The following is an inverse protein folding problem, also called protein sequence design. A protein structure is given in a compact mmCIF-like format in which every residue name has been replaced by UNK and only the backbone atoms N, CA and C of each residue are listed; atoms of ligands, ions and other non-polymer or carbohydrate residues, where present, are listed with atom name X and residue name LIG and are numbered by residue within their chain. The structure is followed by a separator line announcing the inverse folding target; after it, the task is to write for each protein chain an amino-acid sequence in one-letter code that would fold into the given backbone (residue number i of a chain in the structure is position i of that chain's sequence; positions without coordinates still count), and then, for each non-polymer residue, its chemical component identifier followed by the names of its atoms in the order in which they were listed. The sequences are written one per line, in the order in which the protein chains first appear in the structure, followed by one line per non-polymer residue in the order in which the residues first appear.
data_IF_047542546753
#
_entry.id   IF_047542546753
#
_cell.length_a   1.000
_cell.length_b   1.000
_cell.length_c   1.000
_cell.angle_alpha   90.00
_cell.angle_beta   90.00
_cell.angle_gamma   90.00
#
_symmetry.space_group_name_H-M   'P 1'
#
loop_
_entity.id
_entity.type
_entity.pdbx_description
1 polymer ?
#
# COMPACT_ATOMS: atom_id res chain seq x y z
N UNK A 1 -21.45 -34.42 3.83
CA UNK A 1 -20.69 -33.24 3.36
C UNK A 1 -20.33 -32.46 5.00
N UNK A 2 -18.97 -32.41 4.77
CA UNK A 2 -18.46 -31.15 5.32
C UNK A 2 -18.94 -29.84 5.06
N UNK A 3 -19.44 -29.05 5.49
CA UNK A 3 -19.71 -27.91 5.21
C UNK A 3 -19.36 -27.01 6.17
N UNK A 4 -18.97 -25.48 6.04
CA UNK A 4 -18.35 -24.62 6.48
C UNK A 4 -19.85 -23.74 7.00
N UNK A 5 -19.70 -22.97 8.25
CA UNK A 5 -20.91 -21.99 8.40
C UNK A 5 -20.04 -20.54 8.67
N UNK A 6 -20.34 -19.54 7.96
CA UNK A 6 -19.39 -18.25 7.93
C UNK A 6 -20.95 -17.24 8.26
N UNK A 7 -20.09 -16.87 9.66
CA UNK A 7 -21.27 -15.72 10.38
C UNK A 7 -20.14 -14.79 10.94
N UNK A 8 -20.37 -13.51 10.90
CA UNK A 8 -19.90 -12.19 11.45
C UNK A 8 -20.77 -11.51 12.33
N UNK A 9 -20.55 -10.80 12.91
CA UNK A 9 -21.33 -9.93 13.88
C UNK A 9 -20.76 -8.51 13.80
N UNK A 10 -19.23 -8.29 14.02
CA UNK A 10 -19.00 -6.96 14.17
C UNK A 10 -18.23 -6.46 12.60
N UNK A 11 -18.80 -6.90 11.80
CA UNK A 11 -18.93 -6.78 10.56
C UNK A 11 -16.96 -6.16 9.98
N UNK A 12 -17.06 -5.40 9.03
CA UNK A 12 -15.24 -5.26 8.78
C UNK A 12 -14.27 -5.12 9.91
N UNK A 13 -14.42 -5.09 10.83
CA UNK A 13 -13.00 -5.55 12.38
C UNK A 13 -12.89 -6.75 12.59
N UNK A 14 -14.22 -7.73 12.43
CA UNK A 14 -13.40 -9.04 12.43
C UNK A 14 -12.86 -9.63 10.87
N UNK A 15 -13.25 -8.90 9.51
CA UNK A 15 -13.04 -9.02 8.59
C UNK A 15 -11.09 -8.77 8.21
N UNK A 16 -10.80 -7.39 8.94
CA UNK A 16 -9.86 -6.95 8.85
C UNK A 16 -8.39 -8.09 9.65
N UNK A 17 -9.14 -8.23 10.82
CA UNK A 17 -9.04 -9.41 11.37
C UNK A 17 -8.26 -10.93 11.26
N UNK A 18 -9.43 -11.24 10.30
CA UNK A 18 -9.01 -12.44 9.53
C UNK A 18 -8.49 -12.34 8.47
N UNK A 19 -8.23 -11.15 7.80
CA UNK A 19 -7.47 -10.73 6.59
C UNK A 19 -6.07 -10.71 7.36
N UNK A 20 -5.35 -10.25 8.31
CA UNK A 20 -4.31 -9.81 9.22
C UNK A 20 -3.82 -11.30 10.09
N UNK A 21 -4.78 -12.61 10.28
CA UNK A 21 -4.05 -13.45 11.25
C UNK A 21 -3.23 -13.76 11.42
N UNK A 22 -2.11 -14.01 10.09
CA UNK A 22 -0.62 -14.31 9.99
C UNK A 22 0.40 -13.27 10.31
N UNK A 23 -0.32 -11.80 10.25
CA UNK A 23 0.99 -10.59 11.13
C UNK A 23 0.75 -10.66 12.55
N UNK A 24 1.86 -9.61 13.09
CA UNK A 24 1.78 -9.34 13.98
C UNK A 24 1.13 -7.61 14.17
N UNK A 25 0.07 -7.55 14.92
CA UNK A 25 -0.29 -6.04 15.23
C UNK A 25 0.56 -5.28 15.87
N UNK A 26 0.67 -4.29 15.58
CA UNK A 26 1.27 -3.10 16.26
C UNK A 26 0.77 -1.98 17.15
N UNK A 27 -0.65 -2.32 16.42
CA UNK A 27 -1.59 -1.40 17.89
C UNK A 27 -2.40 -2.27 18.33
N UNK A 28 -3.36 -1.92 19.69
CA UNK A 28 -3.75 -2.94 20.26
C UNK A 28 -5.76 -2.63 19.92
N UNK A 29 -5.88 -1.75 19.14
CA UNK A 29 -7.46 -1.99 18.79
C UNK A 29 -7.65 -1.75 16.73
N UNK A 30 -8.58 -2.81 16.07
CA UNK A 30 -8.95 -2.15 14.71
C UNK A 30 -9.36 -0.87 15.06
N UNK A 31 -8.76 0.13 13.96
CA UNK A 31 -8.93 1.31 13.97
C UNK A 31 -10.29 1.22 13.04
N UNK A 32 -11.46 1.89 12.95
CA UNK A 32 -12.97 1.30 12.40
C UNK A 32 -13.81 2.63 12.62
N UNK A 33 -14.41 3.11 11.32
CA UNK A 33 -15.49 3.87 11.44
C UNK A 33 -16.86 3.18 10.04
N UNK A 34 -18.17 3.50 10.69
CA UNK A 34 -19.50 3.16 10.07
C UNK A 34 -20.28 4.72 10.02
N UNK A 35 -20.24 5.28 8.67
CA UNK A 35 -20.77 6.18 8.54
C UNK A 35 -22.07 6.32 7.87
N UNK A 36 -23.11 6.18 8.36
CA UNK A 36 -24.41 5.62 7.38
C UNK A 36 -25.27 6.87 7.24
N UNK A 37 -25.31 8.08 7.33
CA UNK A 37 -25.80 9.09 7.05
C UNK A 37 -25.33 9.99 6.24
N UNK A 38 -24.62 9.85 5.36
CA UNK A 38 -23.61 10.72 4.44
C UNK A 38 -24.61 10.18 2.98
N UNK A 39 -24.20 11.11 2.10
CA UNK A 39 -25.00 10.56 0.86
C UNK A 39 -24.22 9.63 0.32
N UNK A 40 -22.91 9.42 0.36
CA UNK A 40 -22.27 8.19 0.70
C UNK A 40 -21.95 7.34 1.35
N UNK A 41 -22.81 6.23 2.26
CA UNK A 41 -22.27 5.27 3.12
C UNK A 41 -20.90 5.19 2.95
N UNK A 42 -19.93 5.40 3.77
CA UNK A 42 -18.57 4.74 3.72
C UNK A 42 -18.24 3.77 5.06
N UNK A 43 -17.80 2.98 5.52
CA UNK A 43 -17.71 1.88 6.67
C UNK A 43 -16.00 1.13 6.25
N UNK A 44 -15.41 1.44 6.69
CA UNK A 44 -13.72 1.52 6.87
C UNK A 44 -13.31 0.66 8.34
N UNK A 45 -12.45 -0.30 7.72
CA UNK A 45 -11.32 -0.80 9.02
C UNK A 45 -10.08 -1.25 8.68
N UNK A 46 -9.02 -0.94 9.92
CA UNK A 46 -7.85 -0.87 9.58
C UNK A 46 -7.06 -1.32 10.91
N UNK A 47 -5.97 -1.95 10.25
CA UNK A 47 -4.83 -2.48 11.45
C UNK A 47 -3.33 -2.24 11.17
N UNK A 48 -2.58 -2.07 11.71
CA UNK A 48 -1.27 -1.86 11.82
C UNK A 48 -0.28 -3.13 12.09
N UNK A 49 0.11 -3.25 11.16
CA UNK A 49 1.08 -4.63 11.76
C UNK A 49 2.42 -4.62 11.59
N UNK A 50 3.34 -5.65 11.53
CA UNK A 50 4.66 -6.12 11.52
C UNK A 50 5.20 -6.11 10.35
N UNK A 51 4.77 -6.33 9.18
CA UNK A 51 4.93 -6.04 7.93
C UNK A 51 5.39 -4.79 7.08
N UNK A 52 6.05 -5.15 5.79
CA UNK A 52 6.81 -4.64 4.89
C UNK A 52 5.86 -4.48 3.51
N UNK A 53 4.41 -4.86 3.67
CA UNK A 53 3.66 -4.97 2.38
C UNK A 53 2.40 -4.06 3.13
N UNK A 54 1.67 -3.16 1.96
CA UNK A 54 0.05 -2.84 2.20
C UNK A 54 -0.77 -3.79 1.69
N UNK A 55 -1.82 -4.02 2.15
CA UNK A 55 -2.90 -5.17 1.97
C UNK A 55 -4.70 -4.31 2.46
N UNK A 56 -4.95 -3.96 1.16
CA UNK A 56 -5.90 -2.75 0.87
C UNK A 56 -6.91 -3.87 0.13
N UNK A 57 -8.45 -3.68 0.82
CA UNK A 57 -9.28 -4.09 0.15
C UNK A 57 -10.12 -3.48 -0.09
N UNK A 58 -11.16 -3.04 -1.55
CA UNK A 58 -11.88 -2.15 -1.24
C UNK A 58 -13.01 -2.84 -2.03
N UNK A 59 -14.54 -2.20 -2.02
CA UNK A 59 -15.86 -3.07 -2.11
C UNK A 59 -16.43 -1.53 -2.64
N UNK A 60 -17.47 -2.15 -3.90
CA UNK A 60 -18.61 -0.62 -4.38
C UNK A 60 -19.85 -1.93 -3.67
N UNK A 61 -20.87 -1.43 -2.91
CA UNK A 61 -21.67 -2.67 -2.81
C UNK A 61 -21.73 -4.02 -3.04
N UNK A 62 -20.92 -3.95 -2.13
CA UNK A 62 -20.10 -5.53 -1.90
C UNK A 62 -19.53 -6.26 -3.05
N UNK A 63 -19.11 -5.56 -4.05
CA UNK A 63 -18.48 -6.07 -5.15
C UNK A 63 -16.73 -5.42 -5.15
N UNK A 64 -15.82 -6.17 -5.00
CA UNK A 64 -14.70 -6.43 -4.85
C UNK A 64 -14.29 -5.78 -5.90
N UNK A 65 -13.39 -4.28 -6.01
CA UNK A 65 -12.72 -3.61 -6.57
C UNK A 65 -10.76 -3.53 -6.81
N UNK A 66 -10.53 -5.00 -7.34
CA UNK A 66 -9.31 -4.91 -7.15
C UNK A 66 -8.00 -4.06 -7.77
N UNK A 67 -8.87 -3.54 -8.64
CA UNK A 67 -7.90 -2.24 -9.55
C UNK A 67 -8.36 -0.80 -8.81
N UNK A 68 -8.63 -0.76 -7.72
CA UNK A 68 -9.14 0.00 -6.95
C UNK A 68 -10.12 0.99 -7.56
N UNK A 69 -10.23 2.94 -7.33
CA UNK A 69 -10.74 3.38 -8.04
C UNK A 69 -10.78 4.84 -6.87
N UNK A 70 -11.75 5.39 -7.12
CA UNK A 70 -11.94 6.65 -6.25
C UNK A 70 -11.99 6.79 -5.28
N UNK A 71 -12.57 5.64 -4.85
CA UNK A 71 -12.95 5.44 -2.98
C UNK A 71 -11.90 5.01 -2.50
N UNK A 72 -10.73 4.36 -3.57
CA UNK A 72 -9.50 3.83 -2.72
C UNK A 72 -8.23 4.87 -3.14
N UNK A 73 -8.48 5.75 -3.69
CA UNK A 73 -7.78 7.38 -3.73
C UNK A 73 -8.02 8.13 -2.65
N UNK A 74 -9.93 8.44 -2.77
CA UNK A 74 -10.41 9.18 -1.35
C UNK A 74 -9.48 8.54 0.27
N UNK A 75 -9.37 7.20 0.08
CA UNK A 75 -8.65 6.70 1.76
C UNK A 75 -7.67 6.58 1.55
N UNK A 76 -6.58 6.82 0.25
CA UNK A 76 -5.02 7.21 0.60
C UNK A 76 -4.57 8.46 0.69
N UNK A 77 -5.44 9.64 0.48
CA UNK A 77 -5.47 10.89 0.83
C UNK A 77 -6.12 11.22 2.20
N UNK A 78 -6.71 10.70 2.49
CA UNK A 78 -7.07 11.48 3.93
C UNK A 78 -6.27 10.46 4.83
N UNK A 79 -5.58 8.82 4.64
CA UNK A 79 -5.24 8.59 5.46
C UNK A 79 -3.75 9.31 5.56
N UNK A 80 -2.94 9.59 4.07
CA UNK A 80 -1.42 10.38 4.43
C UNK A 80 -1.96 12.05 4.79
N UNK A 81 -2.57 12.06 4.69
CA UNK A 81 -3.34 13.86 5.46
C UNK A 81 -2.98 13.62 6.42
N UNK A 82 -3.37 12.84 7.41
CA UNK A 82 -4.39 13.28 8.74
C UNK A 82 -2.77 12.52 9.49
N UNK A 83 -2.41 11.03 9.19
CA UNK A 83 -1.09 10.60 9.60
C UNK A 83 -0.09 11.96 9.76
N UNK A 84 0.49 12.38 8.40
CA UNK A 84 0.98 13.69 7.91
C UNK A 84 1.43 14.49 9.06
N UNK A 85 -0.07 14.92 9.15
CA UNK A 85 -0.78 16.29 10.22
C UNK A 85 -0.04 16.20 11.52
N UNK A 86 -0.77 14.54 11.91
CA UNK A 86 -0.62 14.13 13.27
C UNK A 86 1.35 14.18 13.63
N UNK A 87 1.79 13.34 12.46
CA UNK A 87 3.21 13.38 12.58
C UNK A 87 4.30 14.47 12.79
N UNK A 88 3.81 15.76 11.80
CA UNK A 88 4.41 17.15 12.41
C UNK A 88 4.14 17.83 13.30
N UNK A 89 2.88 17.79 13.94
CA UNK A 89 2.56 18.75 14.89
C UNK A 89 2.97 17.30 16.34
N UNK A 90 3.12 16.33 16.16
CA UNK A 90 4.05 15.07 17.27
C UNK A 90 5.65 15.75 17.51
N UNK A 91 6.39 16.68 16.86
CA UNK A 91 7.46 16.74 16.62
C UNK A 91 8.67 15.16 16.88
N UNK A 92 7.88 14.60 16.44
CA UNK A 92 8.18 13.39 16.21
C UNK A 92 9.56 13.08 14.90
N UNK A 93 8.91 14.02 13.84
CA UNK A 93 9.77 14.42 12.52
C UNK A 93 11.03 15.32 12.56
N UNK A 94 11.57 16.17 13.41
CA UNK A 94 12.06 17.20 13.89
C UNK A 94 13.47 16.68 13.30
N UNK A 95 13.88 15.49 13.60
CA UNK A 95 15.46 14.87 13.63
C UNK A 95 15.17 14.03 12.09
N UNK A 96 14.22 13.64 11.47
CA UNK A 96 14.43 13.30 9.56
C UNK A 96 14.75 14.52 9.05
N UNK A 97 16.04 14.46 8.64
CA UNK A 97 16.40 15.16 7.72
C UNK A 97 15.80 14.82 6.02
N UNK A 98 14.82 14.41 6.00
CA UNK A 98 14.27 13.89 4.09
C UNK A 98 12.93 13.21 4.12
N UNK A 99 12.28 13.59 3.79
CA UNK A 99 10.88 14.18 3.24
C UNK A 99 9.91 12.30 3.58
N UNK A 100 9.04 11.82 4.05
CA UNK A 100 8.28 10.72 4.36
C UNK A 100 7.55 10.74 2.78
N UNK A 101 7.01 10.27 2.12
CA UNK A 101 6.02 9.80 1.32
C UNK A 101 5.26 8.97 1.90
N UNK A 102 3.50 9.03 0.78
CA UNK A 102 2.53 8.54 0.89
C UNK A 102 2.46 7.33 1.46
N UNK A 103 3.90 6.35 0.70
CA UNK A 103 4.03 5.38 0.48
C UNK A 103 4.34 4.41 2.22
N UNK A 104 5.24 5.27 2.77
CA UNK A 104 5.41 5.06 4.17
C UNK A 104 4.44 5.27 5.02
N UNK A 105 3.13 6.03 4.80
CA UNK A 105 2.64 5.60 5.80
C UNK A 105 1.45 4.40 5.68
N UNK A 106 1.56 3.80 4.33
CA UNK A 106 0.99 2.27 3.96
C UNK A 106 1.83 1.00 4.11
N UNK A 107 3.06 1.41 4.50
CA UNK A 107 3.65 0.21 4.84
C UNK A 107 3.06 -0.68 6.41
N UNK A 108 2.73 -1.87 6.08
CA UNK A 108 2.67 -2.69 7.05
C UNK A 108 0.80 -2.44 7.59
N UNK A 109 0.33 -2.26 6.25
CA UNK A 109 -1.33 -1.61 6.51
C UNK A 109 -2.05 -2.62 6.11
N UNK A 110 -2.90 -2.89 6.99
CA UNK A 110 -4.12 -4.06 6.42
C UNK A 110 -5.29 -3.42 6.69
N UNK A 111 -5.87 -2.76 5.57
CA UNK A 111 -7.40 -1.87 5.40
C UNK A 111 -8.06 -3.11 4.85
N UNK A 112 -9.81 -2.61 4.50
CA UNK A 112 -10.73 -2.49 4.09
C UNK A 112 -11.80 -1.68 4.00
N UNK A 113 -12.20 -0.77 3.03
CA UNK A 113 -12.78 0.03 2.55
C UNK A 113 -13.95 -0.36 1.72
N UNK A 114 -15.34 0.15 2.16
CA UNK A 114 -16.83 -0.63 1.58
C UNK A 114 -17.14 0.49 1.37
N UNK A 115 -17.70 1.22 0.51
CA UNK A 115 -18.43 2.40 -0.03
C UNK A 115 -19.88 2.10 -0.57
N UNK A 116 -21.25 2.86 -0.25
CA UNK A 116 -22.19 2.51 -0.71
C UNK A 116 -22.59 3.39 -2.10
N UNK A 117 -22.69 2.98 -3.31
CA UNK A 117 -22.78 4.16 -4.42
C UNK A 117 -24.20 4.27 -5.25
N UNK A 118 -25.12 5.01 -4.89
CA UNK A 118 -26.30 4.81 -5.58
C UNK A 118 -26.03 4.49 -7.30
N UNK A 119 -25.59 5.26 -7.93
CA UNK A 119 -25.36 4.87 -9.25
C UNK A 119 -23.66 4.78 -9.77
N UNK A 120 -23.51 3.64 -9.38
CA UNK A 120 -21.98 3.32 -9.13
C UNK A 120 -21.29 3.35 -11.29
N UNK A 121 -20.13 4.07 -11.52
CA UNK A 121 -19.62 4.16 -12.62
C UNK A 121 -18.33 3.38 -12.51
N UNK A 122 -18.18 2.02 -13.37
CA UNK A 122 -17.16 1.47 -13.20
C UNK A 122 -16.30 1.68 -14.62
N UNK A 123 -14.66 1.98 -14.48
CA UNK A 123 -14.52 1.56 -15.96
C UNK A 123 -14.00 0.18 -16.25
N UNK A 124 -14.62 -0.20 -17.50
CA UNK A 124 -14.76 -1.57 -18.21
C UNK A 124 -15.75 -2.02 -18.16
N UNK A 125 -15.69 -3.38 -18.17
CA UNK A 125 -17.00 -4.11 -18.15
C UNK A 125 -16.82 -5.39 -16.64
N UNK A 126 -15.57 -5.40 -16.24
CA UNK A 126 -15.25 -6.45 -15.28
C UNK A 126 -15.35 -5.65 -13.87
N UNK A 127 -16.30 -4.76 -14.00
CA UNK A 127 -16.28 -3.75 -12.16
C UNK A 127 -15.30 -3.64 -11.70
N UNK A 128 -14.03 -3.87 -12.15
CA UNK A 128 -12.89 -3.63 -11.45
C UNK A 128 -12.53 -2.51 -10.71
N UNK A 129 -12.54 -1.18 -11.23
CA UNK A 129 -12.34 0.29 -10.87
C UNK A 129 -13.42 1.21 -11.05
N UNK A 130 -13.54 1.46 -9.42
CA UNK A 130 -14.31 2.78 -9.76
C UNK A 130 -13.92 3.96 -10.30
N UNK A 131 -15.10 5.12 -10.51
CA UNK A 131 -14.49 5.87 -11.90
C UNK A 131 -15.63 7.42 -10.83
N UNK A 132 -16.53 7.03 -9.98
CA UNK A 132 -17.19 8.38 -9.36
C UNK A 132 -16.28 9.31 -8.51
N UNK A 133 -16.30 10.65 -9.40
CA UNK A 133 -14.95 11.29 -8.53
C UNK A 133 -15.43 11.91 -7.29
N UNK A 134 -17.10 12.05 -7.18
CA UNK A 134 -17.92 12.52 -6.04
C UNK A 134 -17.63 11.65 -5.00
N UNK A 135 -17.19 10.14 -4.77
CA UNK A 135 -16.59 9.54 -3.93
C UNK A 135 -15.72 9.84 -2.87
N UNK A 136 -14.41 10.73 -3.43
CA UNK A 136 -12.90 10.70 -3.23
C UNK A 136 -13.12 11.66 -1.91
N UNK A 137 -13.66 12.52 -1.72
CA UNK A 137 -14.60 13.76 -0.66
C UNK A 137 -14.77 12.95 0.35
N UNK A 138 -15.89 12.38 0.47
CA UNK A 138 -16.69 11.62 1.58
C UNK A 138 -15.65 11.07 2.03
N UNK A 139 -14.89 9.89 1.13
CA UNK A 139 -14.15 9.09 2.23
C UNK A 139 -12.78 9.40 3.20
N UNK A 140 -12.24 10.42 2.08
CA UNK A 140 -11.07 11.31 2.63
C UNK A 140 -11.28 11.80 3.73
N UNK A 141 -12.77 12.51 3.55
CA UNK A 141 -12.93 13.23 5.12
C UNK A 141 -13.62 12.17 6.19
N UNK A 142 -14.45 10.80 6.17
CA UNK A 142 -14.39 10.07 7.13
C UNK A 142 -13.12 9.85 7.71
N UNK A 143 -12.41 8.80 6.37
CA UNK A 143 -10.97 8.74 7.29
C UNK A 143 -10.04 9.56 8.03
N UNK A 144 -10.19 10.82 7.67
CA UNK A 144 -9.59 12.00 8.40
C UNK A 144 -10.65 11.81 9.70
N UNK A 145 -11.70 12.16 9.80
CA UNK A 145 -12.47 11.70 11.12
C UNK A 145 -11.65 11.04 12.12
N UNK A 146 -11.80 9.29 11.65
CA UNK A 146 -11.74 8.46 12.10
C UNK A 146 -10.03 8.35 12.74
N UNK A 147 -9.36 8.79 11.61
CA UNK A 147 -7.93 8.39 12.22
C UNK A 147 -7.21 9.67 13.27
N UNK A 148 -8.30 11.21 12.96
CA UNK A 148 -7.86 12.16 14.19
C UNK A 148 -8.34 11.59 15.50
N UNK A 149 -9.70 11.28 15.51
CA UNK A 149 -10.40 10.37 16.68
C UNK A 149 -9.65 9.82 17.43
N UNK A 150 -9.06 8.54 16.31
CA UNK A 150 -8.20 7.51 17.42
C UNK A 150 -7.41 7.99 17.57
N UNK A 151 -6.58 8.38 16.87
CA UNK A 151 -5.34 9.03 17.30
C UNK A 151 -4.91 10.36 18.36
N UNK A 152 -6.18 10.77 18.70
CA UNK A 152 -5.97 11.59 20.02
C UNK A 152 -6.65 10.77 21.49
N UNK A 153 -7.73 9.96 20.89
CA UNK A 153 -7.92 8.84 22.33
C UNK A 153 -6.80 7.85 22.72
N UNK A 154 -6.02 7.14 22.04
CA UNK A 154 -4.55 6.69 21.96
C UNK A 154 -3.16 7.06 21.10
N UNK A 155 -2.56 8.13 22.49
CA UNK A 155 -2.02 8.10 22.10
C UNK A 155 -0.43 7.45 21.71
N UNK A 156 -0.89 6.11 22.57
CA UNK A 156 0.69 5.13 22.38
C UNK A 156 0.79 4.62 21.30
N UNK A 157 -0.60 4.37 20.88
CA UNK A 157 -1.17 4.01 19.65
C UNK A 157 -0.41 5.07 18.51
N UNK A 158 -0.12 5.71 18.47
CA UNK A 158 -0.07 6.94 17.42
C UNK A 158 1.13 7.20 17.44
N UNK A 159 1.84 7.14 18.56
CA UNK A 159 3.75 6.93 18.66
C UNK A 159 4.15 5.91 17.99
N UNK A 160 3.26 4.49 18.29
CA UNK A 160 4.29 3.43 17.54
C UNK A 160 4.05 3.27 15.96
N UNK A 161 2.75 4.14 15.60
CA UNK A 161 2.54 4.32 14.01
C UNK A 161 3.15 5.11 13.30
N UNK A 162 3.59 6.00 14.02
CA UNK A 162 4.43 7.17 13.56
C UNK A 162 5.96 6.61 13.65
N UNK A 163 6.39 5.93 14.65
CA UNK A 163 8.02 5.49 14.37
C UNK A 163 7.80 4.62 13.80
N UNK A 164 6.60 3.12 13.17
CA UNK A 164 6.95 2.52 11.60
C UNK A 164 7.08 3.36 10.86
N UNK A 165 6.33 4.34 10.54
CA UNK A 165 6.51 5.38 9.81
C UNK A 165 7.66 6.07 8.97
N UNK A 166 8.31 6.43 10.15
CA UNK A 166 9.69 6.72 10.18
C UNK A 166 10.79 5.77 9.69
N UNK A 167 10.72 4.73 10.32
CA UNK A 167 11.37 3.56 9.82
C UNK A 167 11.45 3.10 8.54
N UNK A 168 10.09 2.56 7.86
CA UNK A 168 9.83 2.99 6.68
C UNK A 168 10.45 3.73 5.66
N UNK A 169 10.39 5.09 5.90
CA UNK A 169 10.97 6.22 4.78
C UNK A 169 12.55 6.12 5.34
N UNK A 170 13.00 5.62 6.27
CA UNK A 170 14.55 5.69 6.74
C UNK A 170 14.81 4.48 5.54
N UNK A 171 14.19 3.38 5.53
CA UNK A 171 14.76 2.23 4.88
C UNK A 171 14.38 2.72 2.87
N UNK A 172 13.23 3.33 3.15
CA UNK A 172 13.26 3.68 1.89
C UNK A 172 14.34 4.87 1.25
N UNK A 173 15.24 5.85 2.41
CA UNK A 173 16.00 6.87 1.76
C UNK A 173 17.57 5.94 1.42
N UNK A 174 17.57 4.68 2.51
CA UNK A 174 18.71 4.23 2.49
C UNK A 174 18.84 3.82 1.37
N UNK A 175 17.59 2.61 1.14
CA UNK A 175 17.69 1.76 -0.37
C UNK A 175 17.91 2.65 -1.77
N UNK A 176 17.42 3.84 -1.81
CA UNK A 176 17.22 4.71 -3.05
C UNK A 176 19.18 5.26 -3.15
N UNK A 177 19.64 5.74 -1.65
CA UNK A 177 20.92 6.14 -1.58
C UNK A 177 21.97 4.73 -2.35
N UNK A 178 21.55 3.96 -1.32
CA UNK A 178 22.30 2.32 -2.05
C UNK A 178 22.07 2.49 -3.61
N UNK A 179 20.90 2.35 -4.19
CA UNK A 179 20.91 2.31 -5.41
C UNK A 179 21.40 3.71 -6.58
N UNK A 180 21.41 4.86 -6.11
CA UNK A 180 22.59 5.53 -6.48
C UNK A 180 23.70 5.90 -6.41
N UNK A 181 24.07 5.14 -5.48
CA UNK A 181 25.69 4.78 -5.20
C UNK A 181 25.76 3.99 -6.43
N UNK A 182 25.41 2.86 -6.43
CA UNK A 182 25.92 1.71 -7.39
C UNK A 182 25.57 2.75 -8.69
N UNK A 183 24.48 3.29 -9.15
CA UNK A 183 24.54 3.73 -10.52
C UNK A 183 25.40 4.68 -10.59
N UNK A 184 26.25 5.68 -10.03
CA UNK A 184 27.03 6.46 -10.34
C UNK A 184 28.48 5.59 -10.38
N UNK A 185 28.78 4.86 -9.70
CA UNK A 185 29.39 4.07 -10.11
C UNK A 185 29.77 3.13 -11.36
N UNK A 186 28.21 2.99 -12.25
CA UNK A 186 28.29 2.02 -13.31
C UNK A 186 28.35 3.54 -14.38
N UNK A 187 28.05 4.93 -14.20
CA UNK A 187 28.31 5.74 -15.09
C UNK A 187 29.71 6.11 -15.28
N UNK A 188 30.23 5.91 -14.40
CA UNK A 188 31.72 5.57 -14.56
C UNK A 188 32.20 4.72 -14.87
N UNK A 189 31.75 3.65 -14.83
CA UNK A 189 31.82 2.09 -15.14
C UNK A 189 31.21 1.10 -16.38
N UNK A 190 31.85 0.63 -17.63
CA UNK A 190 31.28 1.08 -18.63
C UNK A 190 30.04 0.47 -18.79
N UNK A 191 28.78 0.60 -18.94
CA UNK A 191 27.39 -0.22 -18.59
C UNK A 191 27.58 -1.80 -19.49
N UNK A 192 26.81 -2.46 -18.78
CA UNK A 192 27.02 -3.79 -18.74
C UNK A 192 26.60 -4.47 -17.64
N UNK A 193 26.52 -5.71 -17.05
CA UNK A 193 27.23 -6.82 -16.47
C UNK A 193 28.03 -7.48 -16.85
N UNK A 194 29.10 -6.73 -16.48
CA UNK A 194 30.31 -7.60 -17.15
C UNK A 194 30.96 -8.65 -16.78
N UNK A 195 31.09 -9.78 -17.59
CA UNK A 195 31.18 -10.93 -17.64
C UNK A 195 30.08 -11.66 -17.39
N UNK A 196 29.14 -11.31 -17.35
CA UNK A 196 27.74 -12.27 -16.82
C UNK A 196 27.02 -11.94 -17.78
N UNK A 197 26.60 -10.96 -18.42
CA UNK A 197 25.72 -10.42 -19.36
C UNK A 197 26.51 -10.31 -20.97
N UNK A 198 25.78 -11.05 -21.47
CA UNK A 198 26.54 -11.62 -23.54
C UNK A 198 25.74 -10.50 -24.26
N UNK A 199 25.70 -9.58 -24.65
CA UNK A 199 24.60 -8.96 -25.30
C UNK A 199 24.22 -9.20 -26.72
N UNK A 200 23.02 -9.31 -27.33
CA UNK A 200 23.08 -9.38 -28.95
C UNK A 200 23.81 -8.08 -29.40
N UNK A 201 23.81 -8.49 -30.85
CA UNK A 201 24.23 -7.47 -31.89
C UNK A 201 22.88 -6.99 -32.55
N UNK A 202 21.68 -6.87 -32.12
CA UNK A 202 20.71 -6.86 -32.22
C UNK A 202 20.36 -5.54 -31.20
N UNK A 203 20.07 -4.17 -31.64
CA UNK A 203 19.72 -2.89 -31.21
C UNK A 203 18.06 -2.67 -31.08
N UNK A 204 17.13 -3.30 -31.94
CA UNK A 204 16.05 -3.25 -31.95
C UNK A 204 15.29 -4.23 -30.43
N UNK A 205 14.75 -3.62 -29.48
CA UNK A 205 13.80 -4.31 -28.79
C UNK A 205 13.15 -5.26 -28.54
N UNK A 206 12.73 -4.97 -29.63
CA UNK A 206 11.12 -5.39 -30.53
C UNK A 206 11.26 -6.98 -31.03
N UNK A 207 12.84 -6.85 -30.94
CA UNK A 207 13.31 -8.52 -31.81
C UNK A 207 14.32 -9.17 -31.21
N UNK A 208 14.78 -8.71 -29.84
CA UNK A 208 15.92 -8.98 -28.98
C UNK A 208 14.83 -9.96 -27.70
N UNK A 209 15.23 -10.96 -27.32
CA UNK A 209 15.15 -11.70 -26.39
C UNK A 209 16.10 -11.86 -25.39
N UNK A 210 15.92 -11.83 -24.09
CA UNK A 210 16.10 -12.37 -23.37
C UNK A 210 16.40 -13.46 -22.35
N UNK A 211 17.52 -14.74 -22.71
CA UNK A 211 17.40 -15.94 -21.71
C UNK A 211 17.91 -15.79 -20.04
N UNK A 212 16.70 -16.28 -19.33
CA UNK A 212 17.62 -16.34 -17.81
C UNK A 212 18.13 -17.47 -17.67
N UNK A 213 19.73 -18.04 -17.38
CA UNK A 213 20.02 -19.19 -17.30
C UNK A 213 20.71 -18.93 -15.44
N UNK A 214 20.97 -20.56 -15.29
CA UNK A 214 21.11 -20.72 -13.94
C UNK A 214 22.92 -20.89 -13.52
N UNK A 215 23.36 -20.05 -13.52
CA UNK A 215 24.49 -20.44 -13.33
C UNK A 215 25.92 -20.19 -14.63
N UNK A 216 27.02 -20.33 -14.69
CA UNK A 216 27.88 -19.84 -15.45
C UNK A 216 28.01 -21.46 -16.38
N UNK A 217 27.56 -22.42 -15.78
CA UNK A 217 27.73 -24.01 -16.61
C UNK A 217 26.45 -23.89 -17.56
N UNK A 218 25.09 -23.49 -17.45
CA UNK A 218 23.81 -23.30 -18.62
C UNK A 218 24.28 -22.44 -19.57
N UNK A 219 25.03 -21.10 -19.09
CA UNK A 219 25.37 -19.75 -19.98
C UNK A 219 26.25 -19.99 -20.55
N UNK A 220 27.19 -20.81 -20.49
CA UNK A 220 28.33 -21.31 -21.22
C UNK A 220 27.27 -21.91 -22.37
N UNK A 221 26.84 -23.19 -22.70
CA UNK A 221 25.94 -23.71 -23.60
C UNK A 221 24.96 -22.70 -24.52
N UNK A 222 24.29 -21.99 -23.24
CA UNK A 222 23.50 -20.73 -24.10
C UNK A 222 24.09 -19.47 -24.68
N UNK A 223 25.14 -19.39 -24.54
CA UNK A 223 26.18 -18.51 -24.96
C UNK A 223 26.78 -19.06 -26.70
N UNK A 224 27.02 -20.52 -26.72
CA UNK A 224 27.75 -21.07 -27.94
C UNK A 224 26.99 -21.36 -28.69
N UNK A 225 25.22 -22.03 -28.28
CA UNK A 225 24.60 -22.53 -29.50
C UNK A 225 23.81 -22.05 -30.45
#
# INVERSE_FOLDING_TARGET
YLGETFHSKEGLKEFVKFLDGNRVPIIGHVISMENDKGEIPVEVALIYNDSYSENIFSYVNNINTHEGGTHLQGFRMGLTRTLKKYADASGLLDKLKFEISGDDFREGLTAIISVKVAEPQFEGQTKTKLGNREVVSPVSQAVAEMLENYLEENPNDAKIIVQKVILAAQARHAAKKAREMVQRKTVMGGGGLPGKLSDCSEQDPTKCEIFLVEGDSAGGTAKQG
#
